data_IF_997725100342
#
_entry.id   IF_997725100342
#
_cell.length_a   1.000
_cell.length_b   1.000
_cell.length_c   1.000
_cell.angle_alpha   90.00
_cell.angle_beta   90.00
_cell.angle_gamma   90.00
#
_symmetry.space_group_name_H-M   'P 1'
#
loop_
_entity.id
_entity.type
_entity.pdbx_description
1 polymer ?
#
# COMPACT_ATOMS: atom_id res chain seq x y z
N UNK A 1 7.52 15.89 16.16
CA UNK A 1 8.53 15.13 18.34
C UNK A 1 9.81 14.94 17.87
N UNK A 2 10.56 16.12 18.88
CA UNK A 2 11.58 15.34 19.07
C UNK A 2 12.15 14.50 20.19
N UNK A 3 12.77 13.33 19.21
CA UNK A 3 13.53 11.93 19.10
C UNK A 3 14.58 12.20 20.25
N UNK A 4 14.37 11.24 21.74
CA UNK A 4 15.43 11.65 22.97
C UNK A 4 16.46 10.02 22.70
N UNK A 5 17.13 10.36 21.69
CA UNK A 5 18.28 9.46 21.61
C UNK A 5 18.69 8.75 22.53
N UNK A 6 19.27 9.30 23.67
CA UNK A 6 19.21 8.63 24.72
C UNK A 6 18.38 7.49 25.03
N UNK A 7 17.12 7.84 25.33
CA UNK A 7 16.01 7.16 25.80
C UNK A 7 15.77 6.19 24.68
N UNK A 8 15.54 6.15 23.32
CA UNK A 8 15.63 5.22 22.34
C UNK A 8 16.43 4.01 22.23
N UNK A 9 17.77 4.33 22.47
CA UNK A 9 19.21 3.66 22.79
C UNK A 9 19.10 2.74 23.81
N UNK A 10 18.67 3.19 25.47
CA UNK A 10 18.48 2.47 26.37
C UNK A 10 17.22 1.75 26.32
N UNK A 11 16.31 2.02 24.81
CA UNK A 11 15.22 1.01 25.08
C UNK A 11 15.60 -0.35 24.49
N UNK A 12 16.81 -0.13 22.86
CA UNK A 12 16.98 -1.07 23.03
C UNK A 12 18.12 -2.32 22.90
N UNK A 13 18.04 -2.17 24.57
CA UNK A 13 19.59 -2.85 25.04
C UNK A 13 20.80 -1.74 25.39
N UNK A 14 21.00 -0.49 24.75
CA UNK A 14 22.53 0.05 24.32
C UNK A 14 22.93 -0.52 22.90
N UNK A 15 23.81 0.47 23.21
CA UNK A 15 24.74 0.49 21.88
C UNK A 15 25.43 -1.14 21.29
N UNK A 16 25.41 -2.06 21.78
CA UNK A 16 25.96 -3.29 21.53
C UNK A 16 25.16 -3.59 20.87
N UNK A 17 23.80 -3.91 21.62
CA UNK A 17 22.09 -4.57 21.27
C UNK A 17 21.78 -3.99 19.74
N UNK A 18 22.72 -2.62 18.94
CA UNK A 18 22.19 -2.16 18.12
C UNK A 18 22.94 -2.30 17.14
N UNK A 19 24.24 -2.47 17.24
CA UNK A 19 25.38 -2.72 16.60
C UNK A 19 25.33 -4.45 16.03
N UNK A 20 24.85 -4.93 16.76
CA UNK A 20 23.85 -6.87 16.02
C UNK A 20 22.86 -6.46 15.10
N UNK A 21 22.00 -5.61 15.55
CA UNK A 21 20.64 -5.10 14.49
C UNK A 21 20.91 -5.18 13.03
N UNK A 22 20.27 -5.77 12.15
CA UNK A 22 20.36 -5.55 10.97
C UNK A 22 19.91 -4.07 10.49
N UNK A 23 19.61 -3.16 9.60
CA UNK A 23 18.96 -2.01 9.09
C UNK A 23 17.69 -2.25 9.44
N UNK A 24 17.05 -3.46 9.27
CA UNK A 24 15.65 -3.24 9.11
C UNK A 24 15.31 -3.32 10.71
N UNK A 25 15.77 -4.10 10.99
CA UNK A 25 15.23 -4.31 12.38
C UNK A 25 15.40 -2.54 13.45
N UNK A 26 16.69 -2.06 12.91
CA UNK A 26 17.28 -0.88 13.22
C UNK A 26 15.61 0.15 13.25
N UNK A 27 15.19 -0.03 11.91
CA UNK A 27 14.12 1.24 10.93
C UNK A 27 12.85 0.59 12.01
N UNK A 28 12.52 -0.68 11.96
CA UNK A 28 11.20 -1.21 12.69
C UNK A 28 11.16 -0.59 14.35
N UNK A 29 12.21 -1.12 14.76
CA UNK A 29 12.77 -0.61 16.25
C UNK A 29 12.58 0.90 15.92
N UNK A 30 12.74 1.63 15.37
CA UNK A 30 12.54 3.03 15.51
C UNK A 30 11.06 3.72 15.30
N UNK A 31 10.58 2.78 14.14
CA UNK A 31 8.96 3.20 14.07
C UNK A 31 8.21 3.13 15.17
N UNK A 32 8.65 1.50 15.75
CA UNK A 32 7.89 1.17 16.91
C UNK A 32 8.23 1.86 17.97
N UNK A 33 9.10 2.51 18.25
CA UNK A 33 9.11 3.34 19.67
C UNK A 33 8.81 4.73 18.92
N UNK A 34 8.50 5.50 17.64
CA UNK A 34 7.97 6.61 17.48
C UNK A 34 6.59 6.14 17.38
N UNK A 35 5.93 5.55 17.04
CA UNK A 35 4.18 5.00 17.53
C UNK A 35 4.05 5.02 19.11
N UNK A 36 4.71 3.74 19.15
CA UNK A 36 4.65 4.20 20.64
C UNK A 36 4.89 5.57 21.51
N UNK A 37 5.64 6.10 21.70
CA UNK A 37 5.74 7.63 21.98
C UNK A 37 4.68 8.41 21.18
N UNK A 38 3.61 8.16 20.07
CA UNK A 38 2.38 8.99 19.32
C UNK A 38 1.38 7.91 20.21
N UNK A 39 1.85 6.96 20.67
CA UNK A 39 0.62 6.48 21.89
C UNK A 39 0.26 7.65 23.27
N UNK A 40 1.25 7.75 23.42
CA UNK A 40 1.00 8.71 24.58
C UNK A 40 0.93 10.12 24.25
N UNK A 41 1.15 10.88 23.07
CA UNK A 41 0.91 11.78 22.06
C UNK A 41 -0.70 11.98 21.45
N UNK A 42 -1.91 11.75 22.51
CA UNK A 42 -2.80 12.48 21.94
C UNK A 42 -3.99 12.30 21.20
N UNK A 43 -4.04 10.84 20.48
CA UNK A 43 -5.04 10.95 19.61
C UNK A 43 -5.84 9.53 19.48
N UNK A 44 -4.78 8.34 20.22
CA UNK A 44 -5.66 7.33 20.44
C UNK A 44 -5.96 7.13 21.53
N UNK A 45 -5.60 7.67 22.59
CA UNK A 45 -6.40 7.58 24.05
C UNK A 45 -7.95 8.95 23.77
N UNK A 46 -7.38 9.66 22.96
CA UNK A 46 -9.01 10.74 22.86
C UNK A 46 -9.89 9.80 21.92
N UNK A 47 -9.50 8.99 20.97
CA UNK A 47 -10.26 8.07 20.44
C UNK A 47 -10.98 7.07 21.62
N UNK A 48 -10.57 6.15 22.22
CA UNK A 48 -10.40 5.74 23.32
C UNK A 48 -11.27 6.00 24.15
N UNK A 49 -11.16 7.40 24.69
CA UNK A 49 -11.95 8.03 25.98
C UNK A 49 -13.17 8.33 25.54
N UNK A 50 -13.84 8.54 24.15
CA UNK A 50 -14.93 8.80 23.20
C UNK A 50 -15.63 7.64 23.81
N UNK A 51 -14.82 6.37 23.21
CA UNK A 51 -15.77 4.84 23.54
C UNK A 51 -16.09 4.38 25.23
N UNK A 52 -15.12 5.03 26.23
CA UNK A 52 -15.62 4.91 27.12
C UNK A 52 -16.99 5.20 27.68
N UNK A 53 -17.77 6.07 26.98
CA UNK A 53 -18.80 6.24 27.51
C UNK A 53 -20.03 5.26 27.04
N UNK A 54 -19.69 4.21 26.48
CA UNK A 54 -20.42 3.09 26.14
C UNK A 54 -21.09 3.84 24.92
N UNK A 55 -21.77 4.74 24.44
CA UNK A 55 -22.52 5.06 23.38
C UNK A 55 -22.27 5.12 21.93
N UNK A 56 -22.40 4.44 21.15
CA UNK A 56 -21.53 4.44 19.34
C UNK A 56 -22.33 5.47 18.59
N UNK A 57 -21.65 6.19 18.09
CA UNK A 57 -22.85 6.90 17.01
C UNK A 57 -23.61 6.81 16.36
N UNK A 58 -25.03 7.02 16.03
CA UNK A 58 -25.87 6.87 15.26
C UNK A 58 -25.22 6.90 13.88
N UNK A 59 -26.26 6.28 12.95
CA UNK A 59 -26.03 6.12 11.48
C UNK A 59 -25.77 8.09 11.07
N UNK A 60 -27.08 8.99 11.66
CA UNK A 60 -26.92 10.10 10.92
C UNK A 60 -25.80 11.40 11.84
N UNK A 61 -24.83 10.91 12.93
CA UNK A 61 -24.20 11.36 13.56
C UNK A 61 -22.74 10.94 12.39
N UNK A 62 -22.76 9.75 12.00
CA UNK A 62 -21.52 9.33 10.99
C UNK A 62 -21.73 9.93 9.72
N UNK A 63 -23.01 10.23 9.40
CA UNK A 63 -23.55 11.09 8.36
C UNK A 63 -22.96 12.55 8.21
N UNK A 64 -23.31 13.11 9.34
CA UNK A 64 -23.44 14.63 9.45
C UNK A 64 -21.41 14.82 9.21
N UNK A 65 -20.89 13.61 10.17
CA UNK A 65 -19.35 13.94 10.66
C UNK A 65 -18.68 13.78 9.00
N UNK A 66 -19.13 12.84 8.32
CA UNK A 66 -18.63 12.47 6.71
C UNK A 66 -19.38 13.66 6.14
N UNK A 67 -19.86 14.81 6.04
CA UNK A 67 -20.70 16.19 5.47
C UNK A 67 -19.39 17.27 5.72
N UNK A 68 -18.90 17.06 7.01
CA UNK A 68 -17.83 18.05 7.12
C UNK A 68 -16.68 17.64 6.38
N UNK A 69 -16.42 18.39 5.41
CA UNK A 69 -14.91 18.44 4.42
C UNK A 69 -13.74 19.65 4.66
N UNK A 70 -13.93 20.10 5.95
CA UNK A 70 -13.03 20.33 6.81
C UNK A 70 -11.78 20.42 7.42
N UNK A 71 -12.16 18.89 7.45
CA UNK A 71 -11.20 18.12 8.17
C UNK A 71 -10.27 17.42 7.73
N UNK A 72 -8.99 17.02 8.04
CA UNK A 72 -7.97 16.73 7.35
C UNK A 72 -7.91 14.84 6.44
N UNK A 73 -8.78 14.33 7.49
CA UNK A 73 -9.69 12.99 6.61
C UNK A 73 -10.70 12.70 7.18
N UNK A 74 -11.10 11.64 6.52
CA UNK A 74 -12.33 11.03 7.11
C UNK A 74 -12.48 9.71 7.90
N UNK A 75 -12.95 9.69 8.91
CA UNK A 75 -13.15 9.01 10.47
C UNK A 75 -13.12 7.08 9.63
N UNK A 76 -12.08 6.52 10.15
CA UNK A 76 -11.93 4.76 9.89
C UNK A 76 -11.46 4.80 8.46
N UNK A 77 -10.84 5.55 7.93
CA UNK A 77 -10.34 5.71 6.65
C UNK A 77 -9.11 6.07 6.15
N UNK A 78 -8.55 7.03 7.42
CA UNK A 78 -7.21 7.67 7.60
C UNK A 78 -7.29 8.70 5.85
N UNK A 79 -6.04 8.29 5.04
CA UNK A 79 -5.98 9.52 3.99
C UNK A 79 -6.47 8.98 3.14
N UNK A 80 -7.07 7.85 2.81
CA UNK A 80 -7.48 7.09 1.72
C UNK A 80 -8.46 8.06 0.76
N UNK A 81 -9.22 8.69 1.33
CA UNK A 81 -10.28 9.94 0.55
C UNK A 81 -10.07 11.18 0.28
N UNK A 82 -8.51 11.18 1.12
CA UNK A 82 -8.06 12.76 1.16
C UNK A 82 -7.21 12.56 -0.08
N UNK A 83 -7.88 13.29 -1.29
CA UNK A 83 -7.23 13.15 -2.88
C UNK A 83 -5.59 13.94 -2.98
N UNK A 84 -4.85 13.05 -3.43
CA UNK A 84 -3.26 13.00 -3.27
C UNK A 84 -2.47 13.73 -5.15
N UNK A 85 -1.77 14.22 -4.86
CA UNK A 85 -1.38 14.17 -6.34
C UNK A 85 -0.64 13.19 -6.77
N UNK A 86 -1.48 12.55 -7.94
CA UNK A 86 -0.88 11.32 -8.17
C UNK A 86 -0.19 11.45 -9.60
N UNK A 87 0.22 12.14 -10.20
CA UNK A 87 1.02 12.70 -11.42
C UNK A 87 0.35 13.00 -12.54
N UNK A 88 -1.56 12.70 -12.56
CA UNK A 88 -2.02 12.87 -13.58
C UNK A 88 -3.06 13.99 -12.96
N UNK A 89 -3.51 13.82 -11.51
CA UNK A 89 -4.52 14.79 -11.03
C UNK A 89 -3.92 15.73 -10.00
N UNK A 90 -3.82 16.93 -10.41
CA UNK A 90 -3.36 18.05 -9.37
C UNK A 90 -4.64 18.46 -8.50
N UNK A 91 -4.43 18.66 -6.97
CA UNK A 91 -5.58 18.45 -5.89
C UNK A 91 -5.18 19.28 -4.92
N UNK A 92 -6.24 20.03 -4.78
CA UNK A 92 -5.42 20.77 -3.10
C UNK A 92 -5.70 20.14 -1.84
N UNK A 93 -5.63 18.68 -1.41
CA UNK A 93 -5.39 17.98 -0.46
C UNK A 93 -6.75 17.95 0.34
N UNK A 94 -7.97 18.12 0.14
CA UNK A 94 -8.84 18.95 0.59
C UNK A 94 -9.98 17.62 0.18
N UNK A 95 -11.17 17.01 1.29
CA UNK A 95 -12.06 16.38 1.43
C UNK A 95 -12.89 16.62 0.57
N UNK A 96 -13.38 15.78 -0.21
CA UNK A 96 -14.31 16.22 -1.67
C UNK A 96 -15.79 15.07 -0.67
N UNK A 97 -17.06 15.53 -1.14
CA UNK A 97 -17.83 14.72 -1.22
C UNK A 97 -17.78 12.98 -1.92
N UNK A 98 -18.63 12.84 -0.90
CA UNK A 98 -17.91 10.85 -1.40
C UNK A 98 -19.12 10.86 -2.39
N UNK A 99 -19.15 10.38 -3.92
CA UNK A 99 -20.34 10.26 -5.27
C UNK A 99 -20.96 9.26 -4.38
N UNK A 100 -22.35 9.23 -4.07
CA UNK A 100 -22.66 7.76 -3.83
C UNK A 100 -22.87 6.72 -5.30
N UNK A 101 -22.34 5.43 -4.64
CA UNK A 101 -22.04 4.22 -5.78
C UNK A 101 -23.31 4.26 -6.74
N UNK A 102 -23.42 3.89 -7.76
CA UNK A 102 -24.62 3.17 -8.47
C UNK A 102 -25.37 2.05 -7.62
N UNK A 103 -26.31 1.34 -7.86
CA UNK A 103 -26.96 0.25 -7.10
C UNK A 103 -26.50 -0.85 -7.34
N UNK A 104 -25.89 -0.91 -8.33
CA UNK A 104 -25.01 -2.27 -8.95
C UNK A 104 -23.90 -1.71 -9.63
N UNK A 105 -22.82 -1.70 -8.53
CA UNK A 105 -21.71 -1.19 -8.94
C UNK A 105 -20.98 -1.75 -9.47
N UNK A 106 -19.66 -1.68 -10.53
CA UNK A 106 -19.21 -2.33 -11.73
C UNK A 106 -17.73 -2.07 -11.02
N UNK A 107 -16.97 -2.18 -11.81
CA UNK A 107 -15.59 -2.49 -11.71
C UNK A 107 -15.07 -1.15 -11.93
N UNK A 108 -15.86 -0.76 -13.01
CA UNK A 108 -15.48 0.92 -13.06
C UNK A 108 -15.62 1.68 -12.34
N UNK A 109 -17.21 1.66 -11.83
CA UNK A 109 -17.58 2.68 -10.39
C UNK A 109 -16.57 2.33 -9.45
N UNK A 110 -15.61 1.59 -8.99
CA UNK A 110 -14.73 1.29 -8.23
C UNK A 110 -13.41 1.91 -8.50
N UNK A 111 -13.13 2.08 -9.91
CA UNK A 111 -11.86 2.53 -10.08
C UNK A 111 -12.18 4.54 -10.42
N UNK A 112 -13.60 4.57 -10.51
CA UNK A 112 -14.17 5.87 -10.70
C UNK A 112 -14.30 6.98 -8.93
N UNK A 113 -14.85 6.00 -8.26
CA UNK A 113 -15.34 6.47 -7.01
C UNK A 113 -14.98 6.21 -5.85
N UNK A 114 -14.05 5.11 -5.24
CA UNK A 114 -13.43 4.23 -4.87
C UNK A 114 -11.91 4.17 -4.05
N UNK A 115 -11.17 3.42 -5.76
CA UNK A 115 -10.15 3.57 -5.55
C UNK A 115 -9.13 4.58 -5.47
N UNK A 116 -8.31 4.84 -4.45
CA UNK A 116 -7.20 5.82 -4.82
C UNK A 116 -5.81 5.08 -5.37
N UNK A 117 -5.13 5.96 -5.84
CA UNK A 117 -4.00 5.60 -6.59
C UNK A 117 -4.15 4.73 -7.88
N UNK A 118 -4.75 5.67 -8.99
CA UNK A 118 -5.40 4.43 -9.84
C UNK A 118 -4.41 5.11 -11.02
N UNK A 119 -3.95 6.23 -10.97
CA UNK A 119 -3.07 6.30 -12.53
C UNK A 119 -1.98 5.28 -12.85
N UNK A 120 -1.32 5.10 -11.79
CA UNK A 120 -0.35 4.06 -11.91
C UNK A 120 -1.12 2.53 -12.74
N UNK A 121 -1.83 1.83 -12.11
CA UNK A 121 -2.77 0.83 -12.57
C UNK A 121 -3.18 1.66 -13.76
N UNK A 122 -3.87 2.48 -14.43
CA UNK A 122 -4.36 2.59 -15.66
C UNK A 122 -3.58 2.91 -16.62
N UNK A 123 -1.65 3.24 -16.51
CA UNK A 123 -0.96 3.48 -17.05
C UNK A 123 -0.16 2.38 -17.65
N UNK A 124 -0.25 1.34 -16.52
CA UNK A 124 0.54 -0.10 -16.78
C UNK A 124 -0.61 -0.81 -17.68
N UNK A 125 -1.89 -1.04 -17.11
CA UNK A 125 -2.70 -1.37 -17.77
C UNK A 125 -2.98 -0.79 -19.69
N UNK A 126 -2.59 0.65 -19.74
CA UNK A 126 -2.86 1.51 -20.91
C UNK A 126 -1.39 0.75 -22.42
N UNK A 127 -0.45 0.66 -21.17
CA UNK A 127 0.90 0.03 -22.03
C UNK A 127 0.78 -1.75 -22.47
N UNK A 128 0.35 -2.23 -21.51
CA UNK A 128 -0.05 -3.12 -21.84
C UNK A 128 -0.87 -3.65 -23.13
N UNK A 129 -2.07 -2.96 -23.24
CA UNK A 129 -3.24 -2.93 -24.04
C UNK A 129 -2.23 -2.60 -25.09
N UNK A 130 -1.60 -1.21 -25.49
CA UNK A 130 -0.81 -0.66 -26.43
C UNK A 130 0.73 -1.90 -26.99
N UNK A 131 0.73 -2.23 -26.22
CA UNK A 131 2.06 -3.71 -26.57
C UNK A 131 1.16 -5.14 -27.16
N UNK A 132 -0.54 -5.27 -27.36
CA UNK A 132 -0.71 -6.05 -27.58
C UNK A 132 -0.80 -7.43 -26.76
N UNK A 133 -0.59 -7.54 -25.38
CA UNK A 133 -0.63 -8.41 -24.35
C UNK A 133 -1.83 -8.91 -24.13
N UNK A 134 -1.82 -10.08 -23.26
CA UNK A 134 -3.21 -10.83 -23.29
C UNK A 134 -3.92 -10.10 -22.43
N UNK A 135 -5.46 -10.24 -22.72
CA UNK A 135 -6.28 -9.46 -21.96
C UNK A 135 -6.09 -9.60 -20.34
N UNK A 136 -5.78 -11.46 -19.45
CA UNK A 136 -5.31 -11.32 -18.36
C UNK A 136 -4.30 -10.76 -17.71
N UNK A 137 -3.06 -10.35 -18.81
CA UNK A 137 -2.23 -9.32 -18.05
C UNK A 137 -2.85 -8.24 -18.26
N UNK A 138 -3.78 -7.51 -18.77
CA UNK A 138 -4.01 -5.83 -19.13
C UNK A 138 -4.64 -5.91 -17.60
N UNK A 139 -5.47 -7.02 -17.52
CA UNK A 139 -6.45 -7.69 -15.76
C UNK A 139 -4.99 -6.96 -15.08
N UNK A 140 -4.64 -7.72 -14.90
CA UNK A 140 -3.64 -8.19 -13.83
C UNK A 140 -2.61 -6.53 -13.40
N UNK A 141 -2.52 -5.60 -14.75
CA UNK A 141 -1.82 -4.53 -14.74
C UNK A 141 -2.69 -3.63 -14.06
N UNK A 142 -4.43 -3.87 -14.18
CA UNK A 142 -5.10 -2.81 -14.23
C UNK A 142 -5.40 -3.08 -12.42
N UNK A 143 -5.25 -4.25 -11.90
CA UNK A 143 -5.83 -4.48 -11.02
C UNK A 143 -4.35 -4.70 -9.42
N UNK A 144 -3.18 -4.53 -10.28
CA UNK A 144 -2.34 -5.20 -8.77
C UNK A 144 -2.50 -4.56 -8.01
N UNK A 145 -2.28 -3.26 -7.73
CA UNK A 145 -2.14 -2.26 -7.07
C UNK A 145 -3.43 -1.64 -6.01
N UNK A 146 -4.44 -2.07 -6.56
CA UNK A 146 -5.91 -1.16 -5.94
C UNK A 146 -5.37 -1.57 -4.64
N UNK A 147 -5.34 -2.82 -3.78
CA UNK A 147 -5.14 -3.22 -2.77
C UNK A 147 -4.26 -2.44 -1.94
N UNK A 148 -3.35 -1.70 -2.44
CA UNK A 148 -2.70 -0.61 -1.61
C UNK A 148 -3.92 0.16 -0.31
N UNK A 149 -4.83 0.76 -1.30
CA UNK A 149 -5.85 1.09 -0.35
C UNK A 149 -6.03 0.61 1.04
N UNK A 150 -5.83 -0.50 0.83
CA UNK A 150 -6.11 -1.81 2.00
C UNK A 150 -5.24 -2.10 3.07
N UNK A 151 -4.08 -2.63 2.06
CA UNK A 151 -2.85 -3.30 2.80
C UNK A 151 -1.76 -2.74 2.00
N UNK A 152 -1.06 -2.31 2.58
CA UNK A 152 0.55 -1.59 2.34
C UNK A 152 1.31 -2.61 2.14
N UNK A 153 1.74 -3.32 2.92
CA UNK A 153 2.89 -4.53 2.68
C UNK A 153 2.36 -5.90 2.63
N UNK A 154 3.27 -6.35 1.54
CA UNK A 154 2.70 -7.75 1.17
C UNK A 154 1.54 -7.56 0.13
N UNK A 155 1.10 -6.59 -0.40
CA UNK A 155 0.04 -6.27 -1.18
C UNK A 155 -0.22 -7.05 -2.04
N UNK A 156 0.88 -7.26 -2.95
CA UNK A 156 0.19 -8.34 -4.07
C UNK A 156 -0.11 -9.94 -3.54
N UNK A 157 0.35 -10.07 -2.43
CA UNK A 157 0.16 -11.43 -1.87
C UNK A 157 -1.65 -11.41 -1.37
N UNK A 158 -1.75 -10.26 -0.42
CA UNK A 158 -3.16 -9.66 0.09
C UNK A 158 -4.06 -9.59 -0.81
N UNK A 159 -3.31 -9.04 -2.15
CA UNK A 159 -4.32 -8.79 -3.51
C UNK A 159 -4.86 -9.56 -3.78
N UNK A 160 -3.75 -10.45 -3.97
CA UNK A 160 -4.46 -11.63 -5.25
C UNK A 160 -4.98 -12.62 -4.40
N UNK A 161 -5.06 -13.12 -2.82
CA UNK A 161 -5.97 -13.43 -2.13
C UNK A 161 -7.40 -12.69 -2.18
N UNK A 162 -7.63 -11.67 -2.27
CA UNK A 162 -8.94 -11.07 -2.49
C UNK A 162 -9.48 -11.29 -4.00
N UNK A 163 -8.51 -11.56 -5.15
CA UNK A 163 -8.79 -11.52 -6.09
C UNK A 163 -8.61 -12.37 -6.73
N UNK A 164 -8.51 -13.28 -6.46
CA UNK A 164 -8.36 -14.64 -6.86
C UNK A 164 -9.41 -15.76 -7.39
N UNK A 165 -10.54 -15.48 -6.52
CA UNK A 165 -11.77 -15.99 -6.39
C UNK A 165 -12.63 -15.70 -7.65
N UNK A 166 -12.34 -14.44 -8.55
CA UNK A 166 -12.66 -13.88 -9.71
C UNK A 166 -11.71 -13.57 -10.38
N UNK A 167 -10.92 -13.82 -10.78
CA UNK A 167 -9.90 -13.94 -11.88
C UNK A 167 -9.11 -14.92 -12.39
N UNK A 168 -8.87 -14.93 -13.47
CA UNK A 168 -8.11 -16.20 -14.18
C UNK A 168 -6.41 -16.56 -13.43
N UNK A 169 -6.42 -17.81 -13.49
CA UNK A 169 -4.91 -18.29 -12.45
C UNK A 169 -3.50 -17.28 -12.79
N UNK A 170 -3.54 -17.07 -14.10
CA UNK A 170 -2.52 -16.09 -14.88
C UNK A 170 -2.55 -14.56 -14.08
N UNK A 171 -3.81 -13.99 -13.87
CA UNK A 171 -3.96 -12.87 -13.61
C UNK A 171 -3.68 -13.40 -12.10
N UNK A 172 -4.21 -13.75 -11.25
CA UNK A 172 -3.77 -14.12 -9.87
C UNK A 172 -2.51 -14.14 -9.40
N UNK A 173 -1.74 -15.04 -10.56
CA UNK A 173 -0.16 -14.98 -10.48
C UNK A 173 0.56 -13.49 -11.26
N UNK A 174 -0.14 -13.33 -11.79
CA UNK A 174 0.68 -11.68 -11.94
C UNK A 174 0.21 -11.02 -10.48
N UNK A 175 -0.40 -10.65 -10.23
CA UNK A 175 -0.56 -10.30 -8.85
C UNK A 175 -0.44 -10.09 -7.52
N UNK A 176 -0.25 -11.50 -7.49
CA UNK A 176 0.63 -12.18 -6.11
C UNK A 176 2.21 -12.01 -6.52
N UNK A 177 2.43 -12.28 -7.31
CA UNK A 177 4.63 -12.44 -7.50
C UNK A 177 4.96 -10.96 -7.74
N UNK A 178 4.48 -9.90 -8.38
CA UNK A 178 4.85 -8.71 -8.61
C UNK A 178 5.73 -7.86 -7.79
N UNK A 179 4.96 -7.91 -6.60
CA UNK A 179 5.57 -7.20 -5.53
C UNK A 179 7.04 -7.91 -5.22
N UNK A 180 7.21 -8.93 -5.82
CA UNK A 180 8.87 -9.55 -5.29
C UNK A 180 9.54 -9.51 -6.85
N UNK A 181 8.76 -9.60 -7.60
CA UNK A 181 9.51 -8.99 -9.33
C UNK A 181 10.13 -8.03 -9.44
N UNK A 182 9.71 -6.96 -8.63
CA UNK A 182 10.37 -5.67 -8.83
C UNK A 182 11.40 -5.49 -8.55
N UNK A 183 12.18 -6.28 -7.65
CA UNK A 183 13.09 -5.96 -6.64
C UNK A 183 14.37 -6.65 -7.20
N UNK A 184 14.02 -7.40 -8.63
CA UNK A 184 14.80 -8.04 -9.58
C UNK A 184 14.62 -7.68 -10.80
N UNK A 185 15.73 -7.15 -11.67
CA UNK A 185 16.51 -6.16 -13.19
C UNK A 185 15.81 -7.80 -14.20
N UNK A 186 15.11 -7.79 -14.96
CA UNK A 186 14.74 -8.35 -15.78
C UNK A 186 14.80 -7.66 -17.77
N UNK A 187 16.12 -7.78 -17.82
CA UNK A 187 16.67 -7.04 -19.36
C UNK A 187 15.64 -7.68 -20.48
N UNK A 188 15.37 -9.14 -20.48
CA UNK A 188 15.06 -9.89 -21.55
C UNK A 188 13.62 -9.74 -21.88
N UNK A 189 13.03 -8.98 -20.52
CA UNK A 189 11.66 -8.23 -20.69
C UNK A 189 11.65 -7.30 -20.44
N UNK A 190 12.16 -5.78 -20.82
CA UNK A 190 12.95 -4.77 -20.87
C UNK A 190 12.43 -3.96 -19.64
N UNK A 191 12.78 -5.06 -18.33
CA UNK A 191 12.60 -4.60 -16.91
C UNK A 191 13.89 -3.99 -16.69
N UNK A 192 14.42 -2.88 -16.24
CA UNK A 192 15.60 -2.18 -15.73
C UNK A 192 15.09 -1.94 -14.02
N UNK A 193 16.23 -2.25 -13.35
CA UNK A 193 16.12 -1.97 -12.09
C UNK A 193 15.89 -0.55 -11.93
N UNK A 194 14.68 0.24 -11.14
CA UNK A 194 14.90 1.31 -10.86
C UNK A 194 15.77 2.49 -9.95
N UNK A 195 16.26 3.50 -11.00
CA UNK A 195 17.12 4.33 -10.35
C UNK A 195 16.52 4.66 -9.17
N UNK A 196 15.34 5.03 -8.76
CA UNK A 196 14.54 5.42 -7.23
C UNK A 196 14.61 4.56 -6.60
N UNK A 197 14.85 3.00 -6.92
CA UNK A 197 14.82 1.89 -6.08
C UNK A 197 16.09 1.84 -4.94
N UNK A 198 17.74 2.01 -5.80
CA UNK A 198 18.87 2.29 -5.35
C UNK A 198 18.93 3.39 -4.34
N UNK A 199 17.84 4.80 -4.38
CA UNK A 199 17.98 6.10 -3.67
C UNK A 199 17.33 5.84 -2.49
N UNK A 200 16.10 4.85 -2.64
CA UNK A 200 15.07 4.44 -1.40
C UNK A 200 16.12 3.34 -0.38
N UNK A 201 16.35 2.53 -0.97
CA UNK A 201 16.93 1.22 -0.05
C UNK A 201 18.86 1.10 -0.09
N UNK A 202 19.14 1.74 -0.76
CA UNK A 202 20.42 2.02 -0.72
C UNK A 202 21.29 1.22 -1.83
N UNK A 203 22.45 0.92 -2.58
CA UNK A 203 22.78 0.22 -3.15
C UNK A 203 23.32 -1.05 -3.19
N UNK A 204 23.90 -1.48 -1.68
CA UNK A 204 23.73 -2.81 -0.98
C UNK A 204 22.65 -3.58 -0.51
N UNK A 205 21.36 -2.78 -1.07
CA UNK A 205 19.92 -3.45 -0.33
C UNK A 205 19.86 -5.21 -1.05
N UNK A 206 19.66 -5.87 -0.57
CA UNK A 206 19.49 -7.14 -1.01
C UNK A 206 18.07 -7.46 -0.11
N UNK A 207 17.50 -7.93 -1.17
CA UNK A 207 15.38 -8.21 -1.01
C UNK A 207 15.88 -9.31 0.10
N UNK A 208 14.60 -9.54 1.08
CA UNK A 208 14.65 -10.58 2.50
C UNK A 208 15.13 -12.09 1.75
N UNK A 209 15.28 -12.78 2.74
CA UNK A 209 15.48 -14.49 2.07
C UNK A 209 14.36 -14.75 1.50
N UNK A 210 13.28 -14.66 1.86
CA UNK A 210 11.90 -15.09 1.71
C UNK A 210 11.73 -14.35 0.33
N UNK A 211 11.33 -13.04 0.25
CA UNK A 211 11.79 -12.82 -1.53
C UNK A 211 12.27 -13.22 -2.69
N UNK A 212 13.94 -13.95 -2.19
CA UNK A 212 14.44 -14.42 -3.10
C UNK A 212 14.20 -16.15 -3.08
N UNK A 213 13.53 -16.47 -1.95
CA UNK A 213 13.20 -17.68 -2.61
C UNK A 213 11.89 -17.84 -3.44
N UNK A 214 11.10 -16.68 -3.54
CA UNK A 214 9.70 -16.41 -4.03
C UNK A 214 10.30 -16.23 -5.36
N UNK A 215 11.46 -15.58 -5.83
CA UNK A 215 11.89 -15.41 -7.06
C UNK A 215 12.09 -16.48 -7.65
N UNK A 216 12.65 -17.16 -6.80
CA UNK A 216 13.62 -18.70 -7.72
C UNK A 216 12.36 -19.52 -8.02
N UNK A 217 10.96 -19.44 -7.27
CA UNK A 217 9.85 -20.09 -6.99
C UNK A 217 9.00 -19.71 -9.04
N UNK A 218 8.64 -18.57 -8.76
CA UNK A 218 8.38 -17.57 -9.66
C UNK A 218 9.35 -17.65 -10.99
N UNK A 219 10.40 -17.42 -11.18
CA UNK A 219 11.32 -17.75 -12.18
C UNK A 219 11.07 -19.28 -13.08
N UNK A 220 10.90 -20.11 -11.90
CA UNK A 220 10.78 -21.76 -13.02
C UNK A 220 9.14 -21.75 -12.67
N UNK A 221 8.15 -20.56 -13.01
CA UNK A 221 6.85 -20.99 -12.83
C UNK A 221 6.18 -21.20 -14.46
N UNK A 222 5.28 -21.84 -14.84
CA UNK A 222 4.76 -21.73 -16.23
C UNK A 222 4.15 -20.53 -16.85
N UNK A 223 4.18 -19.61 -15.88
CA UNK A 223 3.19 -18.45 -16.13
C UNK A 223 4.29 -17.23 -16.05
N UNK A 224 5.33 -17.51 -16.10
CA UNK A 224 6.88 -16.67 -15.75
C UNK A 224 7.03 -15.88 -16.77
N UNK A 225 6.93 -16.25 -18.11
CA UNK A 225 7.19 -15.53 -19.25
C UNK A 225 5.93 -15.61 -20.38
N UNK A 226 4.73 -15.46 -19.26
CA UNK A 226 3.02 -15.23 -20.03
C UNK A 226 2.21 -13.78 -18.81
N UNK A 227 2.91 -13.68 -18.02
CA UNK A 227 2.51 -13.01 -16.78
C UNK A 227 3.04 -11.28 -16.84
#
# INVERSE_FOLDING_TARGET
MKLDRRAFVASLGGPAAISLMTPDDKADALEHYMEDNLKEADVLEGILKEVQGGQYPTVGELEARNADLDRPYRNGTGTLFVPRNDGDRKVDGRLRPLITMPEKPTLLDFFKYRFAWTGHCLQSATRALHTGMREEVILACLLHDVVLSVMHPDHGWWGAQLLEPYVPEITTFAIRYHQTLRFYPDEAFGYVYPEGYLRVFGADYKPEPYLQRTYEFVRNHKWYEHS
#
